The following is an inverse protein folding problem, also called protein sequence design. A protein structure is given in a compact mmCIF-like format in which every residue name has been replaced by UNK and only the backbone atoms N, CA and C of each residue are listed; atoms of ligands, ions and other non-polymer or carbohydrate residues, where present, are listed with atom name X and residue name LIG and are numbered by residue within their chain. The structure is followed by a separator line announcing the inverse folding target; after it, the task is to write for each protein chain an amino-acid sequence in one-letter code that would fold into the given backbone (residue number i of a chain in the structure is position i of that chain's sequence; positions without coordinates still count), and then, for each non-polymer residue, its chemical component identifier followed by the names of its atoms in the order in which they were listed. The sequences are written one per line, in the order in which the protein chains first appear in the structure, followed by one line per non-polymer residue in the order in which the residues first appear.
data_IF_408146326662
#
_entry.id   IF_408146326662
#
_cell.length_a   1.000
_cell.length_b   1.000
_cell.length_c   1.000
_cell.angle_alpha   90.00
_cell.angle_beta   90.00
_cell.angle_gamma   90.00
#
_symmetry.space_group_name_H-M   'P 1'
#
loop_
_entity.id
_entity.type
_entity.pdbx_description
1 polymer ?
#
# COMPACT_ATOMS: atom_id res chain seq x y z
N UNK A 1 5.77 18.88 5.78
CA UNK A 1 5.96 17.62 5.00
C UNK A 1 5.77 15.91 5.52
N UNK A 2 5.95 15.89 6.67
CA UNK A 2 6.08 14.58 7.32
C UNK A 2 4.33 14.35 8.11
N UNK A 3 3.98 15.57 8.42
CA UNK A 3 2.67 15.47 8.78
C UNK A 3 1.76 15.08 7.72
N UNK A 4 1.85 15.72 6.23
CA UNK A 4 0.75 15.32 5.62
C UNK A 4 1.25 13.93 4.94
N UNK A 5 1.90 13.08 4.91
CA UNK A 5 2.29 11.62 4.94
C UNK A 5 1.15 10.86 5.98
N UNK A 6 1.59 11.65 6.97
CA UNK A 6 0.93 10.87 8.29
C UNK A 6 -1.10 10.81 7.84
N UNK A 7 -1.36 12.02 8.32
CA UNK A 7 -2.69 12.67 7.82
C UNK A 7 -3.04 11.97 6.34
N UNK A 8 -2.51 11.74 5.53
CA UNK A 8 -2.79 10.77 4.48
C UNK A 8 -2.76 9.12 4.61
N UNK A 9 -2.03 8.61 5.17
CA UNK A 9 -2.06 7.26 5.91
C UNK A 9 -3.47 7.14 6.78
N UNK A 10 -2.86 8.09 8.02
CA UNK A 10 -4.16 8.18 8.90
C UNK A 10 -5.96 8.16 7.97
N UNK A 11 -5.99 9.01 7.11
CA UNK A 11 -7.04 9.62 6.26
C UNK A 11 -7.66 7.64 5.69
N UNK A 12 -6.54 7.11 4.69
CA UNK A 12 -6.47 6.15 3.81
C UNK A 12 -6.25 4.70 4.58
N UNK A 13 -6.11 4.27 5.91
CA UNK A 13 -6.69 3.48 6.73
C UNK A 13 -8.09 3.00 6.98
N UNK A 14 -8.75 3.85 6.70
CA UNK A 14 -10.36 3.70 6.75
C UNK A 14 -10.78 3.61 5.55
N UNK A 15 -11.89 3.36 5.30
CA UNK A 15 -12.61 3.14 3.85
C UNK A 15 -13.15 4.88 3.21
N UNK A 16 -12.39 4.69 2.32
CA UNK A 16 -12.58 5.99 1.82
C UNK A 16 -13.20 5.65 0.35
N UNK A 17 -13.72 7.24 -0.84
CA UNK A 17 -13.95 7.19 -2.41
C UNK A 17 -12.90 7.07 -2.84
N UNK A 18 -13.54 7.05 -3.83
CA UNK A 18 -12.44 6.80 -5.11
C UNK A 18 -11.53 8.53 -5.58
N UNK A 19 -11.86 9.27 -5.08
CA UNK A 19 -11.89 11.01 -5.08
C UNK A 19 -10.83 11.33 -4.49
N UNK A 20 -11.24 10.66 -2.44
CA UNK A 20 -10.49 10.42 -1.66
C UNK A 20 -8.98 10.07 -1.84
N UNK A 21 -9.31 8.86 -2.10
CA UNK A 21 -7.96 7.91 -2.49
C UNK A 21 -6.68 9.13 -3.70
N UNK A 22 -7.87 9.51 -4.51
CA UNK A 22 -6.93 10.27 -5.80
C UNK A 22 -6.72 11.82 -5.30
N UNK A 23 -7.04 12.06 -4.66
CA UNK A 23 -6.33 13.32 -3.61
C UNK A 23 -5.35 13.17 -2.74
N UNK A 24 -5.17 12.01 -2.33
CA UNK A 24 -4.20 11.53 -1.21
C UNK A 24 -2.95 10.87 -2.01
N UNK A 25 -3.26 10.22 -3.28
CA UNK A 25 -2.34 9.16 -4.03
C UNK A 25 -0.86 10.34 -3.55
N UNK A 26 -0.63 11.27 -4.53
CA UNK A 26 0.13 12.75 -4.22
C UNK A 26 1.73 12.65 -2.93
N UNK A 27 0.51 12.65 -1.71
CA UNK A 27 1.42 12.60 -0.37
C UNK A 27 2.33 11.42 -0.40
N UNK A 28 1.99 10.21 -1.12
CA UNK A 28 2.31 8.75 -0.12
C UNK A 28 3.89 8.65 -1.38
N UNK A 29 4.78 7.86 -0.85
CA UNK A 29 5.44 7.30 -1.00
C UNK A 29 5.80 5.42 -1.33
N UNK A 30 6.54 4.74 -1.53
CA UNK A 30 5.99 3.38 -1.89
C UNK A 30 6.01 2.78 -0.15
N UNK A 31 6.72 3.35 0.35
CA UNK A 31 6.95 3.03 1.98
C UNK A 31 6.06 2.94 2.73
N UNK A 32 5.34 4.39 2.56
CA UNK A 32 3.92 4.79 2.86
C UNK A 32 2.78 4.53 2.34
N UNK A 33 3.06 3.61 1.30
CA UNK A 33 1.44 3.10 0.85
C UNK A 33 1.51 1.78 1.49
N UNK A 34 2.35 1.17 1.67
CA UNK A 34 3.05 0.13 2.51
C UNK A 34 1.92 0.09 3.92
N UNK A 35 2.70 1.27 4.39
CA UNK A 35 1.58 1.44 5.87
C UNK A 35 0.42 1.75 5.81
N UNK A 36 -0.07 2.48 4.72
CA UNK A 36 -1.75 1.87 4.63
C UNK A 36 -2.39 0.87 4.29
N UNK A 37 -1.77 -0.09 3.77
CA UNK A 37 -2.23 -1.70 4.07
C UNK A 37 -2.22 -2.47 5.08
N UNK A 38 -0.73 -2.00 5.77
CA UNK A 38 -0.45 -2.94 6.80
C UNK A 38 -2.18 -1.92 8.03
N UNK A 39 -1.49 -0.93 7.99
CA UNK A 39 -2.82 0.39 8.78
C UNK A 39 -4.37 -0.70 8.66
N UNK A 40 -4.46 -0.83 7.59
CA UNK A 40 -5.41 -1.07 7.34
C UNK A 40 -6.00 -2.65 7.70
N UNK A 41 -4.97 -3.39 7.43
CA UNK A 41 -5.10 -4.98 8.47
C UNK A 41 -4.58 -4.97 9.39
N UNK A 42 -4.31 -4.41 10.22
CA UNK A 42 -3.56 -4.19 11.76
C UNK A 42 -5.44 -3.51 12.49
N UNK A 43 -6.32 -3.05 11.61
CA UNK A 43 -7.35 -2.47 12.51
C UNK A 43 -8.14 -3.17 12.78
N UNK A 44 -9.37 -2.76 13.78
CA UNK A 44 -10.24 -3.69 14.58
C UNK A 44 -11.88 -3.05 13.66
N UNK A 45 -12.44 -3.83 12.98
CA UNK A 45 -12.27 -4.95 12.09
C UNK A 45 -11.28 -4.84 11.21
N UNK A 46 -10.01 -5.96 10.70
CA UNK A 46 -9.29 -6.34 9.71
C UNK A 46 -9.57 -5.77 8.32
N UNK A 47 -9.30 -4.57 7.67
CA UNK A 47 -10.24 -4.35 5.95
C UNK A 47 -8.90 -4.73 4.87
N UNK A 48 -9.61 -4.83 4.12
CA UNK A 48 -8.65 -5.23 2.75
C UNK A 48 -8.45 -4.06 2.69
N UNK A 49 -6.46 -4.14 2.25
CA UNK A 49 -5.75 -3.45 2.26
C UNK A 49 -6.21 -2.30 0.88
N UNK A 50 -7.13 -2.77 0.08
CA UNK A 50 -7.14 -1.60 -0.88
C UNK A 50 -8.27 -0.70 -0.51
N UNK A 51 -7.73 0.76 -0.09
CA UNK A 51 -8.63 1.87 0.29
C UNK A 51 -9.82 2.03 -0.07
N UNK A 52 -10.60 1.40 -1.20
CA UNK A 52 -11.60 1.67 -1.27
C UNK A 52 -12.34 0.40 -1.48
N UNK A 53 -12.10 -0.38 -0.95
CA UNK A 53 -12.77 -2.00 -0.27
C UNK A 53 -12.70 -1.87 1.08
N UNK A 54 -14.27 -1.89 1.15
CA UNK A 54 -15.16 -2.15 2.75
C UNK A 54 -14.96 -3.66 3.41
N UNK A 55 -14.74 -4.81 2.62
CA UNK A 55 -14.26 -6.11 3.04
C UNK A 55 -13.69 -6.38 4.41
N UNK A 56 -14.07 -6.95 5.07
CA UNK A 56 -13.07 -7.66 5.98
C UNK A 56 -12.32 -8.51 5.63
N UNK A 57 -11.01 -8.80 5.91
CA UNK A 57 -10.14 -9.96 5.82
C UNK A 57 -10.16 -10.74 6.88
N UNK A 58 -10.35 -12.03 6.46
CA UNK A 58 -10.42 -13.72 7.64
C UNK A 58 -8.78 -13.87 7.72
N UNK A 59 -8.48 -13.28 9.00
CA UNK A 59 -7.01 -14.00 8.91
C UNK A 59 -7.40 -15.49 9.70
N UNK A 60 -6.75 -16.39 8.64
CA UNK A 60 -7.06 -18.27 8.85
C UNK A 60 -5.61 -18.09 9.86
N UNK A 61 -5.88 -17.63 10.96
CA UNK A 61 -4.50 -18.11 11.86
C UNK A 61 -3.47 -19.62 11.69
N UNK A 62 -3.76 -20.29 10.29
CA UNK A 62 -3.16 -21.46 10.45
C UNK A 62 -1.70 -21.48 10.34
N UNK A 63 -1.11 -20.36 10.20
CA UNK A 63 0.44 -20.16 9.40
C UNK A 63 1.34 -19.71 10.38
N UNK A 64 2.35 -20.83 10.80
CA UNK A 64 3.20 -19.70 11.76
C UNK A 64 3.80 -18.53 11.45
N UNK A 65 3.46 -17.44 11.93
CA UNK A 65 3.95 -16.19 11.20
C UNK A 65 5.58 -15.69 11.32
N UNK A 66 6.29 -16.70 12.56
CA UNK A 66 7.96 -16.31 12.47
C UNK A 66 8.24 -17.89 12.63
N UNK A 67 9.30 -18.12 11.66
CA UNK A 67 10.43 -19.36 11.21
C UNK A 67 11.53 -18.87 11.76
N UNK A 68 12.18 -19.28 13.62
CA UNK A 68 13.49 -19.09 13.39
C UNK A 68 14.86 -19.93 12.74
N UNK A 69 15.48 -19.59 12.08
CA UNK A 69 16.33 -20.21 11.59
C UNK A 69 18.03 -19.68 13.22
N UNK A 70 17.98 -21.27 13.91
CA UNK A 70 18.97 -20.58 14.29
C UNK A 70 20.72 -21.08 13.58
N UNK A 71 20.83 -21.57 12.58
CA UNK A 71 21.97 -21.55 12.02
C UNK A 71 22.62 -20.09 11.64
N UNK A 72 21.42 -19.49 10.60
CA UNK A 72 21.54 -18.14 9.97
C UNK A 72 21.13 -17.04 10.77
N UNK A 73 20.85 -17.25 12.41
CA UNK A 73 20.54 -16.53 13.51
C UNK A 73 19.82 -15.48 13.11
N UNK A 74 18.83 -15.97 12.36
CA UNK A 74 17.65 -15.00 11.67
C UNK A 74 16.06 -15.37 12.06
N UNK A 75 15.54 -14.51 11.74
CA UNK A 75 13.96 -14.49 12.21
C UNK A 75 13.26 -14.19 10.79
N UNK A 76 12.65 -15.11 10.13
CA UNK A 76 11.60 -15.01 8.76
C UNK A 76 10.34 -15.04 9.45
N UNK A 77 9.54 -13.78 8.68
CA UNK A 77 7.94 -13.56 8.89
C UNK A 77 7.64 -14.10 7.53
N UNK A 78 6.77 -15.08 7.85
CA UNK A 78 5.60 -15.57 7.16
C UNK A 78 4.65 -14.27 6.48
N UNK A 79 4.79 -13.37 6.19
CA UNK A 79 4.16 -12.34 5.40
C UNK A 79 3.80 -12.92 3.72
N UNK A 80 2.36 -13.39 4.09
CA UNK A 80 2.10 -13.54 2.49
C UNK A 80 0.91 -12.29 2.40
N UNK A 81 1.62 -10.95 1.74
CA UNK A 81 0.72 -9.93 1.44
C UNK A 81 -0.56 -10.70 0.52
N UNK A 82 -1.00 -11.05 -0.17
CA UNK A 82 -2.13 -11.61 -0.32
C UNK A 82 -2.95 -11.51 0.60
N UNK A 83 -2.42 -12.12 2.04
CA UNK A 83 -3.17 -12.36 2.98
C UNK A 83 -3.89 -11.19 3.47
N UNK A 84 -3.23 -9.47 2.90
CA UNK A 84 -3.92 -8.40 3.66
C UNK A 84 -4.79 -7.85 2.52
N UNK A 85 -5.28 -8.85 1.72
CA UNK A 85 -6.70 -8.33 0.69
C UNK A 85 -7.94 -9.82 0.72
N UNK A 86 -8.74 -9.48 0.37
CA UNK A 86 -10.07 -9.94 0.52
C UNK A 86 -9.88 -10.85 -0.70
N UNK A 87 -9.35 -10.38 -1.92
CA UNK A 87 -9.38 -10.70 -3.52
C UNK A 87 -7.99 -10.81 -3.93
N UNK A 88 -7.70 -11.42 -4.83
CA UNK A 88 -6.37 -11.52 -6.18
C UNK A 88 -6.52 -9.84 -7.03
N UNK A 89 -7.71 -9.72 -7.26
CA UNK A 89 -8.44 -8.09 -8.29
C UNK A 89 -7.61 -6.85 -6.83
N UNK A 90 -7.98 -7.31 -5.59
CA UNK A 90 -8.26 -5.90 -4.60
C UNK A 90 -6.10 -5.78 -4.66
N UNK A 91 -5.23 -7.53 -4.75
CA UNK A 91 -4.23 -7.26 -4.28
C UNK A 91 -3.61 -6.44 -6.27
N UNK A 92 -3.94 -6.72 -6.98
CA UNK A 92 -3.40 -6.45 -8.46
C UNK A 92 -4.02 -4.69 -8.65
N UNK A 93 -4.92 -4.39 -7.75
CA UNK A 93 -5.05 -3.08 -8.06
C UNK A 93 -3.94 -2.38 -7.10
N UNK A 94 -4.14 -2.77 -6.00
CA UNK A 94 -2.63 -2.11 -5.15
C UNK A 94 -1.57 -2.34 -5.36
N UNK A 95 -1.04 -3.10 -6.22
CA UNK A 95 0.34 -3.48 -6.64
C UNK A 95 0.48 -2.33 -7.75
N UNK A 96 -0.88 -1.88 -9.07
CA UNK A 96 -1.28 -1.35 -9.95
C UNK A 96 -0.93 0.03 -9.01
N UNK A 97 -1.29 0.68 -7.94
CA UNK A 97 -0.98 1.53 -7.37
C UNK A 97 0.30 2.13 -7.24
N UNK A 98 0.76 1.15 -5.90
CA UNK A 98 2.17 1.02 -5.80
C UNK A 98 3.32 1.46 -6.99
N UNK A 99 3.25 0.38 -7.81
CA UNK A 99 3.80 0.67 -9.35
C UNK A 99 4.23 2.23 -9.71
N UNK A 100 3.20 2.63 -9.53
CA UNK A 100 3.45 4.64 -10.15
C UNK A 100 3.76 5.46 -8.96
N UNK A 101 3.93 4.82 -7.50
CA UNK A 101 4.38 5.86 -6.59
C UNK A 101 5.93 6.13 -6.47
N UNK A 102 6.18 7.16 -6.01
CA UNK A 102 7.88 7.35 -5.73
C UNK A 102 8.48 6.66 -4.98
N UNK A 103 9.57 5.98 -5.26
CA UNK A 103 10.28 5.09 -4.01
C UNK A 103 10.80 6.40 -2.81
N UNK A 104 10.86 7.32 -3.14
CA UNK A 104 11.90 8.00 -2.69
C UNK A 104 10.64 9.11 -1.74
N UNK A 105 10.86 9.43 -0.45
CA UNK A 105 10.07 10.32 0.43
C UNK A 105 9.47 11.57 0.17
N UNK A 106 8.98 12.10 0.32
CA UNK A 106 8.22 13.39 -0.18
C UNK A 106 9.05 14.93 0.15
N UNK A 107 9.78 14.59 1.34
CA UNK A 107 10.36 15.86 2.04
C UNK A 107 11.51 15.72 1.32
N UNK A 108 12.05 14.97 0.78
CA UNK A 108 13.45 14.99 -0.32
C UNK A 108 13.05 16.03 -1.59
N UNK A 109 12.03 15.64 -2.26
CA UNK A 109 11.62 16.15 -3.65
C UNK A 109 10.92 17.73 -3.36
N UNK A 110 10.27 17.55 -2.21
CA UNK A 110 9.06 18.47 -1.95
C UNK A 110 8.25 19.03 -2.55
N UNK A 111 8.08 18.31 -3.88
CA UNK A 111 7.08 18.67 -4.55
C UNK A 111 5.83 17.41 -5.01
N UNK A 112 4.69 17.62 -4.47
CA UNK A 112 3.78 17.07 -4.50
C UNK A 112 3.14 16.80 -6.20
N UNK A 113 3.32 17.88 -6.61
CA UNK A 113 2.48 18.27 -7.97
C UNK A 113 3.29 17.29 -9.02
N UNK A 114 4.34 16.51 -9.25
CA UNK A 114 5.33 15.91 -9.69
C UNK A 114 5.13 13.82 -9.41
N UNK A 115 4.62 14.29 -8.55
CA UNK A 115 4.55 12.93 -7.84
C UNK A 115 3.61 11.60 -9.00
N UNK A 116 2.51 11.99 -8.90
CA UNK A 116 1.92 11.13 -10.42
C UNK A 116 2.67 11.76 -11.67
N UNK A 117 3.25 11.11 -12.03
CA UNK A 117 4.08 10.96 -13.27
C UNK A 117 4.07 9.96 -13.94
N UNK A 118 3.06 9.31 -14.45
CA UNK A 118 3.11 8.21 -15.91
C UNK A 118 1.46 8.05 -15.69
N UNK A 119 0.91 8.67 -16.00
CA UNK A 119 0.00 8.79 -17.17
C UNK A 119 -0.02 9.61 -18.47
N UNK A 120 0.22 8.75 -19.74
CA UNK A 120 0.13 9.21 -21.20
C UNK A 120 1.44 9.82 -21.36
N UNK A 121 2.68 8.52 -21.65
CA UNK A 121 3.47 8.40 -23.42
C UNK A 121 3.63 7.24 -23.38
N UNK A 122 3.52 6.50 -23.89
CA UNK A 122 4.32 5.28 -24.80
C UNK A 122 3.71 4.28 -25.08
N UNK A 123 3.05 5.49 -26.54
CA UNK A 123 2.85 4.84 -27.84
C UNK A 123 3.83 4.72 -28.50
N UNK A 124 4.97 4.38 -28.85
CA UNK A 124 5.52 4.61 -29.24
C UNK A 124 5.40 3.23 -30.23
N UNK A 125 5.34 3.67 -31.45
CA UNK A 125 4.95 3.14 -33.03
C UNK A 125 6.31 1.85 -33.17
N UNK A 126 5.91 0.73 -33.51
CA UNK A 126 6.60 -0.03 -34.31
C UNK A 126 5.56 0.07 -35.52
N UNK A 127 6.70 0.85 -36.63
CA UNK A 127 6.78 0.64 -38.13
C UNK A 127 7.73 -0.98 -38.02
#
# INVERSE_FOLDING_TARGET
MRRAVFDAVVQLSEVVSEDVLRVQLPFLHCTSWDEVIEERFLGKPRLCGFPTCAEIVEVHLKKQKYFIDRQAMKIYEHRIESDMYCSRSCMLRSASIRAQLADEPLWLSGDVSRRMCKLTSDHHSYD
#
